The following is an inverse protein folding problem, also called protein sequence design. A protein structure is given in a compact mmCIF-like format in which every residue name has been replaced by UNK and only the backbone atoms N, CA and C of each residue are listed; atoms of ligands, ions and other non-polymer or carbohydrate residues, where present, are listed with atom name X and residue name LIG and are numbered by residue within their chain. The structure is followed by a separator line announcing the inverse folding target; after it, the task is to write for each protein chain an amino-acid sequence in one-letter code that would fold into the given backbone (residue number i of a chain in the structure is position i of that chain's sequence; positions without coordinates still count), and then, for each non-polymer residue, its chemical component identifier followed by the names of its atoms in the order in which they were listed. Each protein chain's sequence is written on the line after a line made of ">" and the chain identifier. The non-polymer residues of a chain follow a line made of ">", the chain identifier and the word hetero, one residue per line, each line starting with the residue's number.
data_IF_206575082165
#
_entry.id   IF_206575082165
#
_cell.length_a   1.000
_cell.length_b   1.000
_cell.length_c   1.000
_cell.angle_alpha   90.00
_cell.angle_beta   90.00
_cell.angle_gamma   90.00
#
_symmetry.space_group_name_H-M   'P 1'
#
loop_
_entity.id
_entity.type
_entity.pdbx_description
1 polymer ?
#
# COMPACT_ATOMS: atom_id res chain seq x y z
N UNK A 1 -8.96 18.83 -9.97
CA UNK A 1 -9.65 16.93 -9.64
C UNK A 1 -9.87 16.25 -8.42
N UNK A 2 -11.04 15.94 -8.53
CA UNK A 2 -10.73 15.03 -6.94
C UNK A 2 -10.34 13.54 -6.78
N UNK A 3 -9.50 13.60 -6.16
CA UNK A 3 -8.55 12.57 -5.67
C UNK A 3 -9.87 11.10 -4.85
N UNK A 4 -9.87 10.27 -6.25
CA UNK A 4 -10.76 8.95 -6.20
C UNK A 4 -10.19 8.58 -4.49
N UNK A 5 -9.12 8.51 -4.56
CA UNK A 5 -8.50 7.12 -3.25
C UNK A 5 -7.88 8.18 -2.31
N UNK A 6 -8.54 8.15 -0.88
CA UNK A 6 -8.29 8.63 0.14
C UNK A 6 -7.46 7.94 0.75
N UNK A 7 -6.16 8.44 1.25
CA UNK A 7 -5.31 7.31 2.05
C UNK A 7 -5.92 7.43 3.46
N UNK A 8 -6.30 6.78 4.32
CA UNK A 8 -6.77 5.63 5.69
C UNK A 8 -6.08 5.00 6.38
N UNK A 9 -6.07 5.65 7.85
CA UNK A 9 -5.47 4.31 8.33
C UNK A 9 -6.35 3.11 8.33
N UNK A 10 -5.16 1.97 8.10
CA UNK A 10 -5.54 0.26 8.55
C UNK A 10 -6.56 0.29 9.77
N UNK A 11 -7.58 -0.19 9.95
CA UNK A 11 -8.18 -0.24 11.28
C UNK A 11 -7.26 -1.87 12.25
N UNK A 12 -6.39 -2.67 11.25
CA UNK A 12 -6.28 -3.86 12.13
C UNK A 12 -4.93 -3.06 12.79
N UNK A 13 -4.20 -2.53 11.48
CA UNK A 13 -2.52 -2.17 12.47
C UNK A 13 -3.29 -0.87 13.40
N UNK A 14 -4.06 -0.30 13.41
CA UNK A 14 -4.44 0.22 14.60
C UNK A 14 -4.96 -0.13 15.76
N UNK A 15 -5.45 -1.63 15.66
CA UNK A 15 -5.26 -2.19 17.01
C UNK A 15 -4.43 -2.99 17.21
N UNK A 16 -3.23 -3.21 16.25
CA UNK A 16 -2.00 -3.71 16.40
C UNK A 16 -1.02 -3.00 17.83
N UNK A 17 -1.00 -1.97 16.76
CA UNK A 17 0.08 -1.03 18.04
C UNK A 17 -0.76 -0.48 19.14
N UNK A 18 -2.11 -0.28 19.18
CA UNK A 18 -2.68 0.12 20.55
C UNK A 18 -2.67 -1.16 21.72
N UNK A 19 -2.76 -2.27 20.98
CA UNK A 19 -2.40 -3.81 21.94
C UNK A 19 -1.26 -3.67 22.21
N UNK A 20 -0.19 -3.60 21.55
CA UNK A 20 1.16 -3.30 21.89
C UNK A 20 1.22 -2.02 23.19
N UNK A 21 1.15 -1.43 22.83
CA UNK A 21 1.14 0.36 24.00
C UNK A 21 0.64 -0.08 25.10
N UNK A 22 -0.56 -0.72 24.83
CA UNK A 22 -1.70 -1.14 26.22
C UNK A 22 -1.00 -2.13 27.23
N UNK A 23 -0.17 -3.04 26.30
CA UNK A 23 0.35 -4.05 27.11
C UNK A 23 1.78 -3.29 27.78
N UNK A 24 2.37 -2.47 26.98
CA UNK A 24 3.66 -1.62 27.78
C UNK A 24 3.00 -1.21 28.93
N UNK A 25 2.00 -0.48 28.58
CA UNK A 25 1.73 0.24 29.81
C UNK A 25 1.26 -0.78 31.09
N UNK A 26 0.50 -1.36 30.90
CA UNK A 26 0.15 -2.96 32.11
C UNK A 26 1.88 -3.19 32.66
N UNK A 27 2.47 -3.43 31.93
CA UNK A 27 3.69 -3.94 32.74
C UNK A 27 4.44 -3.07 33.53
N UNK A 28 4.70 -1.97 33.16
CA UNK A 28 4.97 -0.52 33.55
C UNK A 28 4.55 -0.45 35.05
N UNK A 29 2.65 -0.08 34.96
CA UNK A 29 1.79 -0.04 36.43
C UNK A 29 1.82 -1.08 37.25
N UNK A 30 2.17 -2.44 36.69
CA UNK A 30 2.72 -3.48 37.67
C UNK A 30 3.75 -3.45 38.66
N UNK A 31 3.56 -3.55 40.04
CA UNK A 31 4.74 -3.91 40.92
C UNK A 31 5.56 -4.26 40.86
N UNK A 32 6.27 -4.88 39.70
CA UNK A 32 7.12 -6.23 39.07
C UNK A 32 8.70 -5.30 39.23
N UNK A 33 9.54 -6.55 39.06
CA UNK A 33 10.97 -6.07 38.60
C UNK A 33 11.54 -4.97 38.02
N UNK A 34 12.43 -4.70 37.89
CA UNK A 34 12.89 -3.44 36.80
C UNK A 34 13.21 -4.07 35.17
N UNK A 35 13.48 -5.55 35.48
CA UNK A 35 13.46 -6.19 34.02
C UNK A 35 11.99 -5.94 33.47
N UNK A 36 10.63 -5.96 33.85
CA UNK A 36 9.29 -5.83 33.45
C UNK A 36 9.16 -4.23 33.10
N UNK A 37 10.10 -3.31 33.94
CA UNK A 37 9.36 -2.40 33.72
C UNK A 37 10.29 -1.73 32.30
N UNK A 38 11.35 -2.54 32.18
CA UNK A 38 11.96 -1.86 30.76
C UNK A 38 11.48 -2.80 29.80
N UNK A 39 11.14 -3.60 29.95
CA UNK A 39 9.95 -4.62 28.84
C UNK A 39 9.33 -3.67 28.22
N UNK A 40 7.80 -3.45 29.40
CA UNK A 40 7.24 -2.39 28.92
C UNK A 40 7.49 -1.25 28.09
N UNK A 41 8.53 -0.20 28.90
CA UNK A 41 8.86 0.94 28.05
C UNK A 41 9.33 0.05 26.31
N UNK A 42 9.72 -0.84 26.47
CA UNK A 42 10.16 -1.01 24.86
C UNK A 42 8.77 -1.70 24.31
N UNK A 43 8.31 -2.16 24.70
CA UNK A 43 6.38 -2.36 24.14
C UNK A 43 5.94 -1.02 23.59
N UNK A 44 6.08 0.01 24.64
CA UNK A 44 5.11 1.17 23.97
C UNK A 44 6.04 2.06 22.83
N UNK A 45 7.17 1.97 22.68
CA UNK A 45 8.15 2.06 22.14
C UNK A 45 7.80 1.77 20.34
N UNK A 46 7.42 0.29 20.84
CA UNK A 46 7.57 -0.14 19.63
C UNK A 46 6.53 0.01 18.84
N UNK A 47 5.17 0.06 19.80
CA UNK A 47 3.80 0.33 19.33
C UNK A 47 3.77 1.34 18.41
N UNK A 48 4.16 2.83 19.44
CA UNK A 48 4.06 4.08 18.66
C UNK A 48 5.05 3.94 16.99
N UNK A 49 6.36 3.22 17.34
CA UNK A 49 6.86 2.76 15.90
C UNK A 49 5.68 2.57 14.73
N UNK A 50 5.30 0.88 14.88
CA UNK A 50 4.55 0.26 14.47
C UNK A 50 2.96 1.28 13.96
N UNK A 51 2.64 2.32 14.72
CA UNK A 51 1.74 3.07 14.45
C UNK A 51 2.03 4.24 12.81
N UNK A 52 3.13 4.40 13.04
CA UNK A 52 4.38 5.42 12.36
C UNK A 52 4.16 4.36 10.59
N UNK A 53 4.89 3.43 10.97
CA UNK A 53 5.05 2.41 9.37
C UNK A 53 4.23 1.48 9.10
N UNK A 54 3.33 1.39 9.67
CA UNK A 54 2.18 0.12 9.34
C UNK A 54 1.30 0.74 8.41
N UNK A 55 1.37 -0.46 7.32
CA UNK A 55 0.91 0.66 5.77
C UNK A 55 -0.50 1.25 5.55
N UNK A 56 -0.95 2.06 5.15
CA UNK A 56 -2.22 2.23 4.70
C UNK A 56 -3.05 1.72 4.50
N UNK A 57 -4.32 2.00 4.33
CA UNK A 57 -5.44 1.12 3.30
C UNK A 57 -5.62 2.50 2.41
N UNK A 58 -6.49 2.16 1.70
CA UNK A 58 -7.28 3.49 0.53
C UNK A 58 -8.59 3.63 0.73
N UNK A 59 -9.47 4.42 0.48
CA UNK A 59 -10.55 4.58 0.60
C UNK A 59 -11.08 5.29 -0.92
N UNK A 60 -12.10 4.52 -1.31
CA UNK A 60 -12.34 4.90 -3.07
C UNK A 60 -13.61 5.49 -2.83
N UNK A 61 -13.76 6.59 -2.55
CA UNK A 61 -14.83 8.32 -2.60
C UNK A 61 -15.95 7.31 -3.64
N UNK A 62 -15.80 6.57 -4.60
CA UNK A 62 -17.34 6.59 -5.71
C UNK A 62 -17.43 4.85 -4.98
N UNK A 63 -16.74 4.11 -5.06
CA UNK A 63 -17.51 2.70 -4.25
C UNK A 63 -17.54 2.38 -2.87
N UNK A 64 -17.29 3.27 -2.12
CA UNK A 64 -17.55 3.54 -0.47
C UNK A 64 -16.50 2.23 -0.25
N UNK A 65 -15.57 1.52 -1.02
CA UNK A 65 -15.06 0.36 -0.55
C UNK A 65 -13.37 0.75 -0.16
N UNK A 66 -12.98 -0.31 0.04
CA UNK A 66 -11.48 0.01 1.00
C UNK A 66 -10.48 -0.80 0.17
N UNK A 67 -9.28 -0.37 -0.74
CA UNK A 67 -8.31 -0.92 -1.27
C UNK A 67 -7.10 -1.19 -0.92
N UNK A 68 -5.98 -1.95 -1.00
CA UNK A 68 -4.81 -2.19 -0.63
C UNK A 68 -4.18 -1.58 -2.11
N UNK A 69 -2.84 -0.58 -1.54
CA UNK A 69 -2.40 -0.03 -2.73
C UNK A 69 -1.02 -1.07 -2.48
N UNK A 70 -0.47 -0.92 -3.83
CA UNK A 70 0.29 -1.89 -4.46
C UNK A 70 1.74 -0.97 -5.80
N UNK A 71 2.51 -0.78 -5.51
CA UNK A 71 4.00 0.63 -6.51
C UNK A 71 4.32 -0.67 -6.87
N UNK A 72 4.34 -0.94 -8.20
CA UNK A 72 5.36 -1.32 -8.99
C UNK A 72 6.34 -0.41 -10.19
N UNK A 73 7.89 -0.74 -10.30
CA UNK A 73 8.38 0.19 -10.58
C UNK A 73 9.13 -0.47 -11.74
N UNK A 74 9.00 -0.09 -12.82
CA UNK A 74 9.91 -0.41 -14.07
C UNK A 74 10.67 0.76 -15.07
N UNK A 75 11.58 0.42 -16.16
CA UNK A 75 12.40 1.15 -16.63
C UNK A 75 11.94 2.22 -17.75
N UNK A 76 12.02 3.12 -18.11
CA UNK A 76 11.47 3.97 -19.26
C UNK A 76 11.13 3.18 -20.44
N UNK A 77 12.21 2.26 -20.98
CA UNK A 77 12.01 1.42 -21.73
C UNK A 77 10.99 0.56 -22.62
N UNK A 78 10.65 0.36 -20.64
CA UNK A 78 8.90 -0.55 -20.97
C UNK A 78 7.94 0.75 -21.02
N UNK A 79 7.41 1.57 -21.24
CA UNK A 79 6.50 2.54 -21.34
C UNK A 79 5.46 2.16 -22.10
N UNK A 80 6.06 1.96 -23.71
CA UNK A 80 5.14 1.74 -24.92
C UNK A 80 4.81 0.25 -24.28
N UNK A 81 5.29 -0.60 -23.93
CA UNK A 81 4.88 -1.99 -23.56
C UNK A 81 3.79 -1.62 -22.58
N UNK A 82 4.16 -1.39 -21.39
CA UNK A 82 3.12 -1.29 -20.40
C UNK A 82 1.82 -0.05 -20.84
N UNK A 83 2.12 1.02 -21.81
CA UNK A 83 0.81 1.41 -22.41
C UNK A 83 -0.45 0.65 -22.76
N UNK A 84 0.20 0.14 -23.51
CA UNK A 84 -0.35 -0.95 -24.55
C UNK A 84 -0.92 -2.22 -23.56
N UNK A 85 -0.64 -2.94 -22.30
CA UNK A 85 -0.99 -4.15 -21.83
C UNK A 85 -1.67 -3.75 -20.77
N UNK A 86 -1.90 -2.17 -20.44
CA UNK A 86 -3.11 -1.58 -19.16
C UNK A 86 -4.19 -1.51 -20.26
N UNK A 87 -4.00 -0.80 -21.31
CA UNK A 87 -5.12 -0.77 -22.38
C UNK A 87 -6.08 -2.21 -22.68
N UNK A 88 -5.10 -3.04 -23.67
CA UNK A 88 -5.68 -3.94 -24.08
C UNK A 88 -5.91 -5.32 -23.33
N UNK A 89 -4.58 -5.68 -22.74
CA UNK A 89 -4.57 -6.96 -22.08
C UNK A 89 -3.53 -6.73 -20.32
N UNK A 90 -4.26 -6.54 -19.39
CA UNK A 90 -3.22 -6.42 -18.30
C UNK A 90 -2.61 -7.48 -17.54
N UNK A 91 -2.96 -8.77 -18.39
CA UNK A 91 -2.42 -10.03 -18.00
C UNK A 91 -1.11 -9.85 -18.54
N UNK A 92 -1.06 -9.56 -19.81
CA UNK A 92 0.62 -9.35 -20.27
C UNK A 92 1.54 -8.67 -19.65
N UNK A 93 1.31 -7.95 -18.33
CA UNK A 93 2.11 -7.07 -17.60
C UNK A 93 3.03 -7.87 -16.62
N UNK A 94 4.38 -8.22 -16.65
CA UNK A 94 5.03 -8.88 -15.69
C UNK A 94 5.69 -8.49 -14.61
N UNK A 95 4.91 -8.24 -13.69
CA UNK A 95 5.76 -8.45 -12.07
C UNK A 95 7.27 -8.58 -12.19
N UNK A 96 7.79 -9.82 -12.88
CA UNK A 96 9.60 -10.17 -12.68
C UNK A 96 10.00 -9.05 -14.00
N UNK A 97 9.36 -8.26 -14.08
CA UNK A 97 10.61 -7.31 -15.47
C UNK A 97 9.94 -5.40 -14.40
N UNK A 98 9.99 -6.18 -12.95
CA UNK A 98 10.15 -4.76 -12.06
C UNK A 98 11.76 -4.31 -11.95
N UNK A 99 12.12 -3.13 -12.18
CA UNK A 99 13.21 -2.77 -11.81
C UNK A 99 13.59 -1.91 -11.10
N UNK A 100 14.98 -1.74 -10.62
CA UNK A 100 15.30 -1.37 -9.60
C UNK A 100 15.21 0.43 -10.02
N UNK A 101 15.19 0.41 -11.24
CA UNK A 101 14.94 1.95 -11.92
C UNK A 101 13.42 2.55 -11.47
N UNK A 102 13.21 4.06 -11.17
CA UNK A 102 11.98 4.37 -10.93
C UNK A 102 12.00 5.28 -11.88
N UNK A 103 11.79 5.42 -12.87
CA UNK A 103 11.67 6.11 -14.21
C UNK A 103 10.12 5.96 -14.29
N UNK A 104 9.31 4.86 -14.32
CA UNK A 104 7.77 4.49 -14.06
C UNK A 104 7.29 3.78 -12.92
N UNK A 105 6.23 4.59 -12.49
CA UNK A 105 5.61 4.01 -11.68
C UNK A 105 4.14 3.76 -11.97
N UNK A 106 3.49 2.38 -12.04
CA UNK A 106 2.25 1.37 -11.79
C UNK A 106 1.71 1.27 -10.53
N UNK A 107 0.66 2.25 -9.97
CA UNK A 107 -0.27 2.24 -8.95
C UNK A 107 -0.95 1.49 -9.13
N UNK A 108 -1.40 0.36 -8.59
CA UNK A 108 -2.48 -1.01 -8.28
C UNK A 108 -2.82 -0.69 -6.93
N UNK A 109 -4.48 -0.15 -6.85
CA UNK A 109 -5.14 -0.30 -6.22
C UNK A 109 -6.29 -1.41 -6.22
N UNK A 110 -6.39 -1.92 -5.50
CA UNK A 110 -6.87 -3.24 -4.87
C UNK A 110 -7.77 -3.87 -4.12
N UNK A 111 -9.14 -4.25 -4.12
CA UNK A 111 -9.92 -5.03 -3.25
C UNK A 111 -10.47 -6.30 -2.95
N UNK A 112 -9.86 -7.31 -2.52
CA UNK A 112 -10.42 -8.62 -2.75
C UNK A 112 -11.93 -8.67 -1.81
N UNK A 113 -12.50 -7.79 -1.43
CA UNK A 113 -13.82 -8.01 -1.09
C UNK A 113 -14.93 -7.06 -2.05
N UNK A 114 -14.64 -6.41 -2.90
CA UNK A 114 -14.80 -6.04 -3.96
C UNK A 114 -14.60 -6.75 -5.32
N UNK A 115 -13.96 -7.95 -5.22
CA UNK A 115 -12.90 -8.20 -6.69
C UNK A 115 -12.72 -7.27 -7.90
N UNK A 116 -12.55 -6.26 -7.59
CA UNK A 116 -11.91 -4.89 -8.18
C UNK A 116 -10.60 -4.26 -8.01
N UNK A 117 -10.28 -4.01 -9.20
CA UNK A 117 -8.66 -3.40 -8.75
C UNK A 117 -8.99 -2.24 -10.13
N UNK A 118 -8.19 -0.91 -10.00
CA UNK A 118 -7.53 -0.08 -10.55
C UNK A 118 -6.65 0.22 -10.90
N UNK A 119 -5.63 0.10 -12.02
CA UNK A 119 -4.26 0.88 -12.43
C UNK A 119 -4.20 2.27 -13.14
N UNK A 120 -3.30 2.40 -12.59
CA UNK A 120 -2.94 4.02 -13.37
C UNK A 120 -1.26 4.10 -13.30
N UNK A 121 -0.72 4.35 -14.70
CA UNK A 121 0.57 4.36 -15.35
C UNK A 121 1.09 5.91 -14.24
N UNK A 122 2.52 5.82 -13.77
CA UNK A 122 3.32 7.30 -13.79
C UNK A 122 4.50 7.46 -13.80
N UNK A 123 4.71 7.98 -14.79
CA UNK A 123 6.41 8.68 -15.41
C UNK A 123 7.09 9.94 -14.28
N UNK A 124 8.10 9.59 -13.77
CA UNK A 124 9.12 10.13 -13.25
C UNK A 124 9.42 11.16 -14.05
N UNK A 125 8.59 12.72 -13.87
CA UNK A 125 9.71 13.79 -14.13
C UNK A 125 10.51 14.77 -12.67
N UNK A 126 11.91 15.16 -13.06
CA UNK A 126 12.64 15.41 -12.05
C UNK A 126 12.05 16.42 -10.69
N UNK A 127 11.45 15.80 -9.60
CA UNK A 127 11.50 15.81 -8.38
C UNK A 127 9.14 14.91 -8.65
N UNK A 128 8.66 14.82 -9.23
CA UNK A 128 7.42 14.17 -9.14
C UNK A 128 7.34 13.08 -9.89
N UNK A 129 5.83 12.20 -9.66
CA UNK A 129 5.58 11.43 -10.99
C UNK A 129 4.20 11.98 -10.88
N UNK A 130 4.47 12.26 -12.87
CA UNK A 130 3.01 12.93 -13.30
C UNK A 130 2.55 11.29 -13.80
N UNK A 131 1.19 11.57 -14.18
CA UNK A 131 0.12 10.50 -14.79
C UNK A 131 0.16 10.37 -15.91
N UNK A 132 0.58 9.17 -16.54
CA UNK A 132 0.33 8.87 -17.91
C UNK A 132 -0.41 8.82 -18.62
N UNK A 133 -1.42 7.76 -17.62
CA UNK A 133 -2.52 6.98 -18.26
C UNK A 133 -4.13 7.81 -17.18
N UNK A 134 -5.28 7.81 -17.90
CA UNK A 134 -6.53 7.78 -16.80
C UNK A 134 -6.30 6.47 -15.87
N UNK A 135 -7.15 6.00 -15.17
CA UNK A 135 -7.64 5.22 -14.26
C UNK A 135 -8.12 4.11 -14.71
N UNK A 136 -7.91 3.14 -14.84
CA UNK A 136 -8.10 2.05 -15.60
C UNK A 136 -9.11 0.68 -14.44
N UNK A 137 -9.79 0.16 -14.61
CA UNK A 137 -10.63 -0.41 -13.72
C UNK A 137 -10.61 -1.65 -14.52
N UNK A 138 -10.55 -3.05 -13.13
CA UNK A 138 -10.53 -4.31 -14.13
C UNK A 138 -11.09 -5.07 -12.31
N UNK A 139 -10.81 -6.57 -12.93
CA UNK A 139 -11.31 -7.47 -12.17
C UNK A 139 -9.84 -8.20 -11.81
N UNK A 140 -9.99 -8.45 -10.25
CA UNK A 140 -8.74 -8.97 -9.61
C UNK A 140 -8.14 -10.01 -10.23
N UNK A 141 -9.02 -10.95 -10.48
CA UNK A 141 -8.77 -12.34 -11.51
C UNK A 141 -7.74 -11.62 -12.69
N UNK A 142 -7.84 -10.60 -13.76
CA UNK A 142 -7.44 -10.33 -14.51
C UNK A 142 -5.57 -9.61 -14.11
N UNK A 143 -5.56 -8.68 -13.28
CA UNK A 143 -3.93 -8.55 -13.02
C UNK A 143 -3.34 -9.36 -11.53
N UNK A 144 -4.52 -10.38 -11.05
CA UNK A 144 -3.38 -11.13 -10.08
C UNK A 144 -2.18 -11.58 -9.86
N UNK A 145 -2.13 -11.33 -11.27
CA UNK A 145 0.12 -11.74 -11.65
C UNK A 145 0.86 -10.78 -10.87
N UNK A 146 -0.08 -9.23 -11.15
CA UNK A 146 0.74 -8.32 -10.10
C UNK A 146 0.76 -8.08 -8.83
N UNK A 147 -0.26 -8.89 -8.28
CA UNK A 147 -1.04 -8.88 -6.53
C UNK A 147 0.43 -9.28 -6.17
N UNK A 148 1.14 -8.94 -5.26
CA UNK A 148 2.32 -9.40 -4.56
C UNK A 148 1.57 -9.82 -2.95
N UNK A 149 1.78 -11.53 -2.91
CA UNK A 149 1.39 -11.81 -1.51
C UNK A 149 2.11 -11.36 -0.43
#
# INVERSE_FOLDING_TARGET
>A
MEQRFIKIRSTKNIITSLAFIIAGILLVLLPTDVGANMAGYTLIVIGIILARILKSDYYDTQSNERYCKQELYFDSAQKSALLKAIVSNPRQINSASESEGQALRLDLYFSHKAERATLQLFEYIPHEYIPCTEQYNYDIADIKQLIQK
#
